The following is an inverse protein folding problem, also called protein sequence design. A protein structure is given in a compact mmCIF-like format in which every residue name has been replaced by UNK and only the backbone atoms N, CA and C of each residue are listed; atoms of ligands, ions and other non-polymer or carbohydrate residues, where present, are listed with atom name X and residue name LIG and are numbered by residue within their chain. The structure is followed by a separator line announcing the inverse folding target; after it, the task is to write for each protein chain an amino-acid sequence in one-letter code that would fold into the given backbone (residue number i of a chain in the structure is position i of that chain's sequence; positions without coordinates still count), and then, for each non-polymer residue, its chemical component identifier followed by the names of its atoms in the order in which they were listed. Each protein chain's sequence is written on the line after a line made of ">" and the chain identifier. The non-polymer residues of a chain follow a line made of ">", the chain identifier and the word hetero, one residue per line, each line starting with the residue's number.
data_IF_486467353916
#
_entry.id   IF_486467353916
#
_cell.length_a   1.000
_cell.length_b   1.000
_cell.length_c   1.000
_cell.angle_alpha   90.00
_cell.angle_beta   90.00
_cell.angle_gamma   90.00
#
_symmetry.space_group_name_H-M   'P 1'
#
loop_
_entity.id
_entity.type
_entity.pdbx_description
1 polymer ?
#
# COMPACT_ATOMS: atom_id res chain seq x y z
N UNK A 1 0.85 7.56 10.97
CA UNK A 1 1.18 6.75 10.41
C UNK A 1 2.75 6.51 10.09
N UNK A 2 3.28 6.95 9.06
CA UNK A 2 4.69 6.92 8.45
C UNK A 2 5.56 7.09 10.03
N UNK A 3 5.85 7.80 10.49
CA UNK A 3 6.46 8.02 11.53
C UNK A 3 6.66 7.11 12.95
N UNK A 4 5.38 6.60 12.78
CA UNK A 4 4.72 5.45 13.82
C UNK A 4 5.61 4.05 13.61
N UNK A 5 5.26 4.02 11.97
CA UNK A 5 5.56 3.02 11.92
C UNK A 5 6.97 2.59 11.66
N UNK A 6 7.66 3.72 11.56
CA UNK A 6 8.87 3.97 11.42
C UNK A 6 9.66 3.66 12.65
N UNK A 7 9.44 3.81 13.82
CA UNK A 7 9.31 3.84 15.41
C UNK A 7 9.37 2.48 15.73
N UNK A 8 8.22 1.72 15.74
CA UNK A 8 8.29 0.29 15.47
C UNK A 8 9.02 -0.92 15.30
N UNK A 9 9.55 0.20 13.85
CA UNK A 9 10.76 -0.92 12.77
C UNK A 9 11.92 -0.53 13.49
N UNK A 10 12.45 0.59 14.34
CA UNK A 10 13.18 0.94 15.17
C UNK A 10 13.53 -0.51 16.11
N UNK A 11 12.31 -0.01 16.90
CA UNK A 11 12.17 -0.68 18.36
C UNK A 11 12.43 -2.71 17.29
N UNK A 12 11.71 -2.80 16.59
CA UNK A 12 12.38 -4.34 16.37
C UNK A 12 13.79 -4.23 16.27
N UNK A 13 14.49 -3.80 15.36
CA UNK A 13 15.58 -3.62 15.36
C UNK A 13 16.71 -3.53 16.20
N UNK A 14 16.50 -2.82 17.33
CA UNK A 14 17.31 -3.18 18.88
C UNK A 14 16.66 -4.53 19.29
N UNK A 15 15.39 -4.64 19.23
CA UNK A 15 15.39 -6.39 19.70
C UNK A 15 16.01 -7.40 18.93
N UNK A 16 16.07 -7.34 17.68
CA UNK A 16 17.12 -7.91 17.17
C UNK A 16 18.83 -8.36 17.06
N UNK A 17 19.14 -6.76 17.10
CA UNK A 17 20.59 -6.78 17.62
C UNK A 17 20.73 -7.22 19.07
N UNK A 18 19.83 -7.19 20.31
CA UNK A 18 19.80 -8.16 21.77
C UNK A 18 19.82 -9.69 21.34
N UNK A 19 18.81 -9.84 20.41
CA UNK A 19 18.54 -11.04 20.36
C UNK A 19 20.17 -11.68 19.78
N UNK A 20 20.49 -11.20 18.53
CA UNK A 20 21.94 -11.30 18.25
C UNK A 20 23.35 -11.13 18.88
N UNK A 21 22.80 -10.51 20.05
CA UNK A 21 24.00 -10.89 20.88
C UNK A 21 23.76 -11.50 21.82
N UNK A 22 22.44 -12.12 22.26
CA UNK A 22 21.99 -13.06 23.11
C UNK A 22 22.44 -14.23 22.64
N UNK A 23 21.99 -14.77 21.19
CA UNK A 23 22.95 -15.88 20.58
C UNK A 23 24.27 -16.34 20.79
N UNK A 24 25.37 -14.83 20.61
CA UNK A 24 26.36 -15.63 20.85
C UNK A 24 26.62 -15.57 22.11
N UNK A 25 26.02 -14.96 22.93
CA UNK A 25 26.23 -15.16 24.58
C UNK A 25 25.70 -16.72 25.03
N UNK A 26 24.77 -16.84 24.33
CA UNK A 26 24.36 -18.11 24.72
C UNK A 26 24.80 -19.28 24.27
N UNK A 27 25.36 -19.24 22.56
CA UNK A 27 25.55 -19.90 21.90
C UNK A 27 24.54 -21.14 21.47
N UNK A 28 22.82 -20.89 21.39
CA UNK A 28 21.89 -21.17 21.10
C UNK A 28 21.53 -19.95 19.95
N UNK A 29 21.07 -20.56 18.73
CA UNK A 29 20.02 -19.67 17.86
C UNK A 29 18.37 -19.81 18.06
N UNK A 30 18.42 -20.31 18.97
CA UNK A 30 16.55 -20.13 19.28
C UNK A 30 16.23 -18.94 19.87
N UNK A 31 15.53 -18.08 19.34
CA UNK A 31 14.68 -16.93 20.13
C UNK A 31 13.54 -17.55 20.95
N UNK A 32 13.94 -16.89 21.93
CA UNK A 32 13.46 -17.37 23.20
C UNK A 32 11.71 -17.04 23.33
N UNK A 33 10.98 -18.30 23.56
CA UNK A 33 9.28 -18.17 23.34
C UNK A 33 8.62 -16.78 23.49
N UNK A 34 9.36 -16.06 24.95
CA UNK A 34 8.65 -15.13 25.08
C UNK A 34 8.86 -13.51 24.46
N UNK A 35 9.61 -14.00 23.39
CA UNK A 35 9.80 -12.89 22.68
C UNK A 35 9.31 -13.23 21.01
N UNK A 36 9.45 -14.52 21.12
CA UNK A 36 8.72 -14.60 19.95
C UNK A 36 7.31 -13.85 19.06
N UNK A 37 6.75 -14.03 20.02
CA UNK A 37 5.34 -13.30 19.62
C UNK A 37 4.97 -11.95 19.44
N UNK A 38 5.46 -11.57 20.50
CA UNK A 38 5.88 -10.18 20.46
C UNK A 38 6.14 -9.47 19.13
N UNK A 39 7.63 -9.44 18.92
CA UNK A 39 8.65 -9.08 17.96
C UNK A 39 7.57 -9.71 16.66
N UNK A 40 7.18 -10.51 16.24
CA UNK A 40 6.46 -10.70 15.17
C UNK A 40 5.61 -9.76 15.25
N UNK A 41 4.70 -9.52 16.21
CA UNK A 41 3.36 -8.58 16.22
C UNK A 41 3.47 -7.15 15.75
N UNK A 42 5.25 -6.89 16.45
CA UNK A 42 5.58 -5.53 16.12
C UNK A 42 6.10 -5.43 14.48
N UNK A 43 6.11 -6.47 13.56
CA UNK A 43 7.24 -6.09 12.66
C UNK A 43 5.23 -6.22 11.90
N UNK A 44 4.59 -6.80 12.25
CA UNK A 44 3.53 -6.84 11.54
C UNK A 44 2.40 -5.85 11.38
N UNK A 45 1.95 -5.83 12.55
CA UNK A 45 0.74 -5.09 12.81
C UNK A 45 1.57 -3.26 12.86
N UNK A 46 3.05 -3.05 13.77
CA UNK A 46 3.44 -2.29 14.05
C UNK A 46 4.14 -1.51 13.03
N UNK A 47 4.93 -2.20 12.14
CA UNK A 47 5.39 -1.87 11.00
C UNK A 47 4.59 -2.03 9.61
N UNK A 48 4.54 -3.15 9.06
CA UNK A 48 3.96 -3.13 7.77
C UNK A 48 2.26 -2.23 7.78
N UNK A 49 1.73 -3.05 8.79
CA UNK A 49 0.40 -2.71 8.25
C UNK A 49 0.19 -1.42 8.77
N UNK A 50 0.67 -0.23 9.72
CA UNK A 50 0.88 0.82 9.56
C UNK A 50 1.47 1.46 8.65
N UNK A 51 2.55 1.32 7.16
CA UNK A 51 2.78 2.07 6.80
C UNK A 51 1.65 2.05 5.60
N UNK A 52 1.22 0.55 5.45
CA UNK A 52 -0.37 0.82 4.55
C UNK A 52 -0.98 1.44 4.48
N UNK A 53 -1.48 1.76 5.91
CA UNK A 53 -2.83 2.44 6.66
C UNK A 53 -2.38 3.78 6.36
N UNK A 54 -0.67 4.34 6.03
CA UNK A 54 -0.15 5.13 6.11
C UNK A 54 -0.50 5.92 4.45
N UNK A 55 -0.53 5.21 3.64
CA UNK A 55 -0.29 5.23 2.16
C UNK A 55 -1.73 5.60 2.02
N UNK A 56 -2.85 4.69 2.76
CA UNK A 56 -4.12 4.47 2.42
C UNK A 56 -4.72 5.76 2.83
N UNK A 57 -4.57 6.36 4.00
CA UNK A 57 -5.35 7.35 4.24
C UNK A 57 -5.13 8.72 2.89
N UNK A 58 -3.83 9.20 2.48
CA UNK A 58 -3.66 9.68 1.16
C UNK A 58 -3.54 9.42 -0.16
N UNK A 59 -3.13 8.20 -0.36
CA UNK A 59 -3.34 7.72 -1.77
C UNK A 59 -4.39 7.10 -2.09
N UNK A 60 -5.16 6.39 -1.78
CA UNK A 60 -6.09 5.69 -1.96
C UNK A 60 -7.31 6.51 -2.03
N UNK A 61 -7.93 7.27 -1.69
CA UNK A 61 -8.80 8.35 -2.15
C UNK A 61 -8.56 8.43 -3.89
N UNK A 62 -7.30 9.05 -4.35
CA UNK A 62 -6.45 9.76 -5.10
C UNK A 62 -7.41 9.08 -6.65
N UNK A 63 -6.80 7.67 -6.21
CA UNK A 63 -6.58 6.40 -6.62
C UNK A 63 -7.92 5.72 -7.26
N UNK A 64 -8.66 5.77 -6.14
CA UNK A 64 -9.96 4.92 -6.30
C UNK A 64 -11.34 6.15 -6.52
N UNK A 65 -10.79 7.51 -6.92
CA UNK A 65 -11.58 8.66 -6.96
C UNK A 65 -13.19 8.71 -6.25
N UNK A 66 -12.32 8.70 -4.46
CA UNK A 66 -13.21 8.31 -3.56
C UNK A 66 -13.25 9.74 -2.52
N UNK A 67 -13.66 10.26 -1.82
CA UNK A 67 -13.21 11.04 -0.96
C UNK A 67 -12.28 10.95 0.00
N UNK A 68 -11.44 11.88 0.37
CA UNK A 68 -10.52 11.53 1.35
C UNK A 68 -11.44 11.17 2.86
N UNK A 69 -10.56 10.37 3.59
CA UNK A 69 -10.95 9.73 5.11
C UNK A 69 -10.97 10.74 5.93
N UNK A 70 -11.98 10.67 7.21
CA UNK A 70 -12.17 11.82 7.75
C UNK A 70 -11.15 11.82 8.84
N UNK A 71 -10.01 12.90 8.33
CA UNK A 71 -8.51 13.24 9.42
C UNK A 71 -8.74 13.25 11.06
N UNK A 72 -9.81 13.72 11.31
CA UNK A 72 -10.25 13.29 13.10
C UNK A 72 -9.88 11.85 13.44
N UNK A 73 -10.90 10.90 12.40
CA UNK A 73 -10.96 9.67 12.70
C UNK A 73 -9.50 8.83 12.32
N UNK A 74 -9.11 9.22 11.40
CA UNK A 74 -7.32 8.80 10.78
C UNK A 74 -6.83 9.06 12.27
N UNK A 75 -6.41 10.32 12.41
CA UNK A 75 -6.24 10.30 14.16
C UNK A 75 -6.91 9.47 15.36
N UNK A 76 -7.72 8.90 15.55
CA UNK A 76 -8.36 8.03 16.50
C UNK A 76 -7.73 6.58 16.15
N UNK A 77 -7.69 6.27 14.81
CA UNK A 77 -7.02 4.76 13.92
C UNK A 77 -5.55 4.68 14.94
N UNK A 78 -4.95 6.16 14.69
CA UNK A 78 -3.27 5.98 14.79
C UNK A 78 -3.23 5.80 16.33
N UNK A 79 -4.11 6.58 17.46
CA UNK A 79 -3.55 6.48 18.46
C UNK A 79 -3.66 5.28 19.06
N UNK A 80 -5.47 4.36 18.59
CA UNK A 80 -5.91 3.21 19.29
C UNK A 80 -5.14 2.24 18.96
N UNK A 81 -4.25 1.87 17.77
CA UNK A 81 -3.28 0.77 16.85
C UNK A 81 -2.12 0.89 17.35
N UNK A 82 -1.62 2.72 18.10
CA UNK A 82 -0.15 2.61 18.75
C UNK A 82 -0.57 2.10 19.94
N UNK A 83 -1.50 1.92 20.66
CA UNK A 83 -1.45 1.90 22.30
C UNK A 83 -2.11 0.50 21.87
N UNK A 84 -2.58 -0.39 21.21
CA UNK A 84 -3.06 -1.86 21.16
C UNK A 84 -1.64 -2.34 20.71
N UNK A 85 -1.47 -2.20 20.40
CA UNK A 85 0.13 -2.73 19.61
C UNK A 85 1.13 -2.60 20.79
N UNK A 86 0.88 -1.83 21.37
CA UNK A 86 1.83 -1.70 22.73
C UNK A 86 1.39 -2.71 24.06
N UNK A 87 0.10 -2.46 24.21
CA UNK A 87 -0.58 -3.20 25.15
C UNK A 87 -0.10 -4.87 24.73
N UNK A 88 -0.10 -5.25 23.72
CA UNK A 88 -0.62 -6.60 23.05
C UNK A 88 1.11 -7.13 22.90
N UNK A 89 2.02 -5.92 22.72
CA UNK A 89 3.18 -6.72 22.79
C UNK A 89 3.80 -6.37 24.39
N UNK A 90 3.71 -5.77 25.54
CA UNK A 90 4.05 -5.86 26.45
C UNK A 90 3.66 -6.70 27.88
N UNK A 91 1.66 -6.79 27.31
CA UNK A 91 1.25 -8.08 28.19
C UNK A 91 1.22 -9.52 27.20
N UNK A 92 1.50 -9.55 26.49
CA UNK A 92 2.32 -10.79 25.34
C UNK A 92 3.41 -11.58 25.97
N UNK A 93 4.52 -10.58 26.22
CA UNK A 93 5.81 -10.87 26.82
C UNK A 93 5.94 -11.61 28.53
N UNK A 94 5.06 -10.57 29.28
CA UNK A 94 4.68 -10.63 30.98
C UNK A 94 4.10 -11.56 30.94
N UNK A 95 2.89 -12.19 30.25
CA UNK A 95 1.97 -13.13 30.71
C UNK A 95 2.66 -14.75 30.31
N UNK A 96 3.94 -14.52 29.49
CA UNK A 96 5.00 -16.10 29.67
C UNK A 96 6.02 -15.69 30.79
N UNK A 97 6.42 -14.47 30.64
CA UNK A 97 7.90 -14.29 31.53
C UNK A 97 7.01 -14.40 33.24
N UNK A 98 6.00 -13.75 33.76
CA UNK A 98 5.77 -13.85 34.81
C UNK A 98 4.56 -14.66 35.47
N UNK A 99 4.94 -15.77 35.95
CA UNK A 99 3.59 -16.94 36.01
C UNK A 99 2.68 -16.09 37.31
N UNK A 100 2.80 -15.64 38.38
CA UNK A 100 1.87 -14.74 39.52
C UNK A 100 1.46 -13.85 38.54
N UNK A 101 1.88 -13.03 37.67
CA UNK A 101 0.85 -11.95 37.12
C UNK A 101 0.04 -12.64 35.81
N UNK A 102 0.12 -13.73 35.35
CA UNK A 102 -0.63 -14.09 33.89
C UNK A 102 -1.65 -13.68 33.88
N UNK A 103 -2.53 -14.34 35.11
CA UNK A 103 -4.09 -14.04 34.87
C UNK A 103 -4.05 -12.04 34.80
N UNK A 104 -3.31 -11.42 35.19
CA UNK A 104 -3.78 -9.76 34.83
C UNK A 104 -3.03 -9.42 33.57
N UNK A 105 -2.12 -9.89 32.83
CA UNK A 105 -1.84 -9.93 31.40
C UNK A 105 -2.22 -10.58 30.64
N UNK A 106 -2.91 -11.33 31.05
CA UNK A 106 -3.82 -12.09 30.06
C UNK A 106 -4.85 -11.10 29.41
N UNK A 107 -5.86 -10.71 30.67
CA UNK A 107 -7.19 -9.62 30.57
C UNK A 107 -6.44 -8.14 29.84
N UNK A 108 -4.92 -7.70 29.89
CA UNK A 108 -4.51 -6.74 29.20
C UNK A 108 -4.02 -7.10 27.40
N UNK A 109 -3.88 -8.79 27.59
CA UNK A 109 -3.89 -8.58 25.97
C UNK A 109 -5.39 -9.05 25.30
N UNK A 110 -5.78 -9.45 25.76
CA UNK A 110 -7.36 -9.46 25.30
C UNK A 110 -8.03 -8.12 24.76
N UNK A 111 -8.10 -7.14 26.27
CA UNK A 111 -8.40 -6.14 25.69
C UNK A 111 -7.69 -5.09 24.40
N UNK A 112 -5.84 -5.49 24.30
CA UNK A 112 -5.78 -5.33 23.54
C UNK A 112 -6.01 -5.94 21.88
N UNK A 113 -5.81 -7.16 21.76
CA UNK A 113 -6.86 -7.79 20.80
C UNK A 113 -7.92 -6.67 20.51
N UNK A 114 -8.67 -6.32 21.15
CA UNK A 114 -10.19 -5.94 21.02
C UNK A 114 -10.04 -4.33 20.30
N UNK A 115 -9.01 -3.99 20.65
CA UNK A 115 -8.64 -2.79 20.75
C UNK A 115 -8.06 -2.46 19.22
N UNK A 116 -7.04 -3.44 18.88
CA UNK A 116 -6.46 -3.64 17.81
C UNK A 116 -7.62 -3.57 16.03
N UNK A 117 -8.30 -4.50 16.81
CA UNK A 117 -9.67 -4.88 15.85
C UNK A 117 -10.44 -3.98 15.64
N UNK A 118 -11.02 -3.07 16.90
CA UNK A 118 -11.62 -1.51 16.54
C UNK A 118 -10.96 -1.33 15.72
N UNK A 119 -9.83 -0.70 16.29
CA UNK A 119 -8.93 0.40 15.01
C UNK A 119 -8.39 -0.02 13.80
N UNK A 120 -8.58 -1.01 13.26
CA UNK A 120 -8.59 -2.11 11.87
C UNK A 120 -9.90 -1.11 11.60
N UNK A 121 -11.04 -2.09 11.87
CA UNK A 121 -12.17 -1.85 11.50
C UNK A 121 -12.28 -0.59 11.10
N UNK A 122 -12.38 0.54 12.11
CA UNK A 122 -12.69 1.80 12.21
C UNK A 122 -11.88 2.23 11.01
N UNK A 123 -10.67 2.02 10.65
CA UNK A 123 -9.99 2.27 9.87
C UNK A 123 -10.67 1.79 8.31
N UNK A 124 -11.13 0.60 7.82
CA UNK A 124 -11.56 0.34 7.25
C UNK A 124 -13.05 0.56 6.58
N UNK A 125 -13.75 1.23 7.83
CA UNK A 125 -14.91 1.79 7.90
C UNK A 125 -14.25 3.31 7.11
N UNK A 126 -13.66 4.20 7.60
CA UNK A 126 -13.16 5.65 7.46
C UNK A 126 -12.61 5.28 5.65
N UNK A 127 -12.45 4.40 5.23
CA UNK A 127 -12.10 4.30 3.83
C UNK A 127 -13.07 4.74 2.65
N UNK A 128 -14.18 5.03 3.07
CA UNK A 128 -15.48 4.97 2.13
C UNK A 128 -15.48 4.29 1.37
N UNK A 129 -14.46 2.86 1.33
CA UNK A 129 -14.73 2.22 -0.01
C UNK A 129 -16.22 1.78 -0.52
N UNK A 130 -16.87 1.59 0.04
CA UNK A 130 -18.38 0.66 -0.11
C UNK A 130 -19.24 2.01 0.06
N UNK A 131 -19.14 3.11 -0.32
CA UNK A 131 -19.85 4.23 0.26
C UNK A 131 -20.30 4.50 -1.41
N UNK A 132 -20.83 4.17 -2.49
CA UNK A 132 -21.00 4.99 -3.52
C UNK A 132 -21.42 6.29 -3.97
N UNK A 133 -22.31 7.27 -2.55
CA UNK A 133 -21.97 8.37 -2.70
C UNK A 133 -21.76 9.11 -2.45
N UNK A 134 -20.13 8.40 -2.32
CA UNK A 134 -18.80 9.69 -2.06
C UNK A 134 -17.55 9.15 -3.11
N UNK A 135 -18.27 8.50 -4.30
CA UNK A 135 -17.28 8.44 -5.67
C UNK A 135 -17.50 9.82 -6.00
N UNK A 136 -16.26 10.46 -6.07
CA UNK A 136 -15.62 11.74 -6.69
C UNK A 136 -15.54 11.21 -8.65
N UNK A 137 -16.45 11.98 -9.31
CA UNK A 137 -16.25 11.64 -10.70
C UNK A 137 -14.18 12.33 -11.54
N UNK A 138 -14.06 11.02 -11.34
CA UNK A 138 -12.38 11.06 -12.18
C UNK A 138 -12.64 11.62 -13.88
N UNK A 139 -11.98 12.63 -14.03
CA UNK A 139 -11.96 13.21 -14.80
C UNK A 139 -10.90 12.60 -15.62
N UNK A 140 -9.97 11.93 -14.93
CA UNK A 140 -9.16 10.93 -15.99
C UNK A 140 -9.67 9.26 -15.81
N UNK A 141 -9.12 9.44 -17.18
CA UNK A 141 -9.44 7.59 -17.80
C UNK A 141 -8.15 6.62 -16.98
N UNK A 142 -8.14 6.79 -15.71
CA UNK A 142 -7.36 5.62 -14.73
C UNK A 142 -7.53 4.26 -14.76
N UNK A 143 -6.52 3.18 -15.36
CA UNK A 143 -6.78 1.73 -15.22
C UNK A 143 -6.75 1.43 -14.13
N UNK A 144 -8.22 0.53 -13.93
CA UNK A 144 -9.15 0.41 -13.54
C UNK A 144 -8.68 -1.44 -12.37
N UNK A 145 -7.67 -2.14 -13.71
CA UNK A 145 -7.23 -3.43 -12.93
C UNK A 145 -6.61 -3.25 -11.36
N UNK A 146 -6.61 -2.02 -11.20
CA UNK A 146 -5.55 -2.26 -9.61
C UNK A 146 -6.31 -2.26 -8.53
N UNK A 147 -7.51 -1.74 -8.99
CA UNK A 147 -8.51 -1.83 -7.49
C UNK A 147 -9.06 -2.88 -7.22
N UNK A 148 -9.36 -4.29 -8.21
CA UNK A 148 -9.62 -5.36 -7.32
C UNK A 148 -8.72 -6.15 -6.21
N UNK A 149 -7.62 -5.38 -6.70
CA UNK A 149 -6.34 -6.08 -5.79
C UNK A 149 -6.26 -5.67 -3.97
N UNK A 150 -6.94 -4.16 -4.35
CA UNK A 150 -7.34 -2.97 -3.05
C UNK A 150 -8.16 -3.57 -2.56
N UNK A 151 -9.35 -4.17 -3.35
CA UNK A 151 -10.32 -4.46 -2.82
C UNK A 151 -10.14 -6.12 -1.92
N UNK A 152 -9.76 -6.97 -2.53
CA UNK A 152 -9.30 -8.55 -2.14
C UNK A 152 -8.34 -7.89 -1.24
N UNK A 153 -7.95 -7.18 -0.80
CA UNK A 153 -6.62 -7.23 0.31
C UNK A 153 -7.47 -6.41 1.41
N UNK A 154 -7.95 -5.34 1.42
CA UNK A 154 -9.01 -5.17 2.59
C UNK A 154 -10.13 -6.17 3.06
N UNK A 155 -10.27 -7.04 1.89
CA UNK A 155 -11.07 -8.69 2.59
C UNK A 155 -10.38 -9.09 3.18
N UNK A 156 -9.04 -9.28 2.89
CA UNK A 156 -8.12 -10.28 3.74
C UNK A 156 -7.82 -9.89 4.95
N UNK A 157 -7.69 -8.57 5.01
CA UNK A 157 -7.11 -7.85 6.28
C UNK A 157 -8.85 -8.10 7.22
N UNK A 158 -9.87 -7.80 7.07
CA UNK A 158 -10.63 -7.98 7.89
C UNK A 158 -10.70 -9.73 8.00
N UNK A 159 -10.69 -10.72 7.21
CA UNK A 159 -10.59 -11.94 7.45
C UNK A 159 -9.04 -12.24 8.60
N UNK A 160 -8.43 -11.66 8.36
CA UNK A 160 -6.80 -11.94 9.34
C UNK A 160 -6.98 -11.35 10.85
N UNK A 161 -7.90 -9.98 10.64
CA UNK A 161 -8.13 -9.41 11.98
C UNK A 161 -9.24 -10.25 12.44
N UNK A 162 -10.26 -10.44 12.08
CA UNK A 162 -11.30 -11.26 12.60
C UNK A 162 -10.58 -12.51 13.20
N UNK A 163 -9.69 -13.20 12.49
CA UNK A 163 -9.43 -14.71 13.11
C UNK A 163 -7.83 -14.41 14.06
N UNK A 164 -7.40 -13.29 14.11
CA UNK A 164 -6.49 -12.74 15.54
C UNK A 164 -7.39 -12.78 16.57
N UNK A 165 -8.52 -11.90 16.55
CA UNK A 165 -9.35 -11.62 17.75
C UNK A 165 -9.87 -12.83 18.03
N UNK A 166 -10.25 -13.43 17.14
CA UNK A 166 -10.93 -15.37 17.68
C UNK A 166 -10.33 -15.86 18.61
N UNK A 167 -8.43 -15.93 17.87
CA UNK A 167 -7.58 -16.64 18.56
C UNK A 167 -7.34 -15.97 19.92
N UNK A 168 -7.13 -14.43 20.02
CA UNK A 168 -6.90 -13.98 21.34
C UNK A 168 -8.52 -14.07 22.66
N UNK A 169 -9.26 -14.44 22.18
CA UNK A 169 -10.77 -14.82 22.77
C UNK A 169 -10.29 -15.81 23.61
N UNK A 170 -10.23 -16.97 22.35
CA UNK A 170 -10.10 -18.65 22.59
C UNK A 170 -8.76 -18.30 23.70
N UNK A 171 -7.64 -17.83 23.67
CA UNK A 171 -6.77 -18.34 24.65
C UNK A 171 -6.52 -17.57 25.55
N UNK A 172 -7.76 -16.49 25.64
CA UNK A 172 -7.70 -15.82 27.08
C UNK A 172 -8.91 -16.56 27.96
N UNK A 173 -9.76 -17.09 26.87
CA UNK A 173 -11.07 -17.69 27.82
C UNK A 173 -10.56 -19.28 28.24
N UNK A 174 -9.96 -20.18 27.33
CA UNK A 174 -9.39 -21.21 27.19
C UNK A 174 -8.22 -21.75 28.37
N UNK A 175 -7.62 -20.38 28.11
CA UNK A 175 -5.99 -20.93 28.68
C UNK A 175 -5.10 -21.32 27.75
N UNK A 176 -5.34 -22.23 26.74
CA UNK A 176 -4.91 -22.90 25.96
C UNK A 176 -4.32 -21.74 25.03
N UNK A 177 -3.28 -22.25 24.44
CA UNK A 177 -2.72 -21.54 23.12
C UNK A 177 -3.13 -22.37 21.73
N UNK A 178 -3.49 -21.44 20.49
CA UNK A 178 -4.18 -21.29 19.32
C UNK A 178 -3.19 -22.44 18.70
N UNK A 179 -3.19 -23.10 17.97
CA UNK A 179 -2.19 -23.93 17.47
C UNK A 179 -1.61 -23.43 15.97
N UNK A 180 -0.32 -23.99 15.89
CA UNK A 180 0.38 -23.23 15.56
C UNK A 180 0.33 -23.30 13.59
N UNK A 181 -0.86 -24.19 13.34
CA UNK A 181 -1.54 -24.46 12.03
C UNK A 181 -2.57 -23.18 11.46
N UNK A 182 -3.38 -22.68 12.73
CA UNK A 182 -4.21 -21.30 12.74
C UNK A 182 -3.70 -20.35 12.32
N UNK A 183 -2.53 -20.31 13.12
CA UNK A 183 -1.59 -18.91 13.12
C UNK A 183 -0.39 -18.55 12.04
N UNK A 184 -0.78 -19.85 11.59
CA UNK A 184 -0.06 -20.24 9.99
C UNK A 184 -1.28 -19.71 8.98
N UNK A 185 -2.05 -20.00 9.08
CA UNK A 185 -3.17 -19.54 7.92
C UNK A 185 -3.64 -17.95 8.24
N UNK A 186 -3.90 -17.42 9.36
CA UNK A 186 -4.23 -16.25 9.70
C UNK A 186 -2.66 -15.54 9.51
N UNK A 187 -1.20 -16.12 9.44
CA UNK A 187 -0.33 -14.68 8.84
C UNK A 187 -0.38 -14.84 7.45
N UNK A 188 -0.83 -16.40 6.66
CA UNK A 188 -0.25 -16.08 5.39
C UNK A 188 -1.47 -15.17 4.78
N UNK A 189 -2.96 -15.35 5.59
CA UNK A 189 -3.87 -14.09 5.16
C UNK A 189 -3.52 -13.19 4.91
N UNK A 190 -2.32 -12.48 6.03
CA UNK A 190 -2.29 -10.68 6.25
C UNK A 190 -1.02 -10.77 5.40
N UNK A 191 -0.28 -12.01 5.39
CA UNK A 191 1.38 -11.63 4.46
C UNK A 191 0.88 -11.36 2.75
N UNK A 192 0.56 -12.52 2.50
CA UNK A 192 -0.28 -12.68 1.27
C UNK A 192 -1.99 -11.87 0.77
N UNK A 193 -2.56 -12.33 1.63
CA UNK A 193 -3.53 -11.95 1.38
C UNK A 193 -3.94 -10.66 1.14
N UNK A 194 -3.43 -10.38 2.50
CA UNK A 194 -3.47 -8.25 2.50
C UNK A 194 -2.29 -7.52 2.43
N UNK A 195 -1.03 -7.83 2.73
CA UNK A 195 0.24 -7.05 2.80
C UNK A 195 0.33 -7.43 1.14
N UNK A 196 0.72 -8.53 0.90
CA UNK A 196 2.02 -8.57 -0.86
C UNK A 196 0.86 -7.96 -1.93
N UNK A 197 -1.09 -8.42 -1.65
CA UNK A 197 -1.63 -8.15 -2.30
C UNK A 197 -2.14 -6.59 -2.53
N UNK A 198 -1.89 -6.03 -1.58
CA UNK A 198 -1.83 -4.47 -1.75
C UNK A 198 -0.67 -3.80 -2.34
N UNK A 199 1.10 -4.21 -2.37
CA UNK A 199 1.75 -3.74 -2.45
C UNK A 199 1.90 -3.90 -4.67
N UNK A 200 1.08 -5.24 -4.67
CA UNK A 200 0.94 -5.91 -6.00
C UNK A 200 0.34 -4.78 -6.63
N UNK A 201 -1.07 -4.17 -6.15
CA UNK A 201 -2.20 -3.35 -6.57
C UNK A 201 -1.74 -2.06 -7.14
N UNK A 202 -1.04 -1.56 -5.87
CA UNK A 202 -0.34 -0.39 -5.68
C UNK A 202 0.86 -0.34 -7.09
N UNK A 203 1.74 -1.47 -6.74
CA UNK A 203 2.85 -1.22 -7.93
C UNK A 203 2.47 -1.08 -9.72
N UNK A 204 1.15 -2.11 -9.34
CA UNK A 204 0.58 -2.27 -10.87
C UNK A 204 0.48 -0.82 -11.66
N UNK A 205 0.01 0.44 -10.75
CA UNK A 205 -0.44 1.50 -10.63
C UNK A 205 0.88 2.22 -11.15
N UNK A 206 1.15 2.44 -10.53
CA UNK A 206 2.85 3.45 -9.19
C UNK A 206 3.83 3.44 -10.88
N UNK A 207 4.36 2.21 -10.98
CA UNK A 207 5.27 1.70 -11.73
C UNK A 207 5.19 1.87 -13.64
N UNK A 208 3.78 1.63 -13.92
CA UNK A 208 3.55 2.57 -15.18
C UNK A 208 3.28 4.29 -15.09
N UNK A 209 3.10 4.73 -14.49
CA UNK A 209 3.07 5.88 -13.61
C UNK A 209 4.18 6.62 -13.68
N UNK A 210 4.81 6.05 -12.43
CA UNK A 210 6.03 6.87 -12.82
C UNK A 210 7.19 6.87 -14.31
N UNK A 211 6.80 5.75 -14.90
CA UNK A 211 7.35 5.82 -16.34
C UNK A 211 6.11 6.39 -17.75
N UNK A 212 5.43 7.02 -17.03
CA UNK A 212 4.50 7.77 -17.96
C UNK A 212 3.74 6.84 -19.06
N UNK A 213 3.70 5.52 -19.23
CA UNK A 213 3.56 4.00 -20.14
C UNK A 213 2.24 3.35 -19.78
N UNK A 214 1.74 2.94 -20.68
CA UNK A 214 0.88 1.62 -20.02
C UNK A 214 1.50 0.66 -19.67
N UNK A 215 0.75 -0.33 -18.42
CA UNK A 215 0.99 -1.54 -18.03
C UNK A 215 1.30 -2.64 -19.41
N UNK A 216 2.00 -3.25 -19.52
CA UNK A 216 2.30 -4.19 -20.75
C UNK A 216 1.27 -4.82 -21.10
N UNK A 217 0.85 -5.64 -20.10
CA UNK A 217 -0.32 -6.65 -19.80
C UNK A 217 -1.33 -6.74 -18.93
N UNK A 218 -2.80 -6.51 -19.06
CA UNK A 218 -3.64 -6.44 -18.27
C UNK A 218 -3.58 -7.99 -17.97
N UNK A 219 -3.89 -8.27 -19.13
CA UNK A 219 -4.10 -10.17 -19.38
C UNK A 219 -3.00 -10.83 -18.01
N UNK A 220 -1.59 -10.47 -18.08
CA UNK A 220 -0.81 -11.06 -17.12
C UNK A 220 -1.47 -10.69 -15.24
N UNK A 221 -1.34 -9.11 -15.68
CA UNK A 221 -1.76 -8.65 -14.26
C UNK A 221 -3.59 -9.55 -13.44
N UNK A 222 -4.00 -9.45 -14.51
CA UNK A 222 -5.32 -10.54 -14.45
C UNK A 222 -5.12 -11.82 -14.04
N UNK A 223 -4.10 -12.80 -14.70
CA UNK A 223 -3.67 -13.53 -14.04
C UNK A 223 -2.92 -13.88 -12.47
N UNK A 224 -2.19 -12.94 -12.81
CA UNK A 224 -1.38 -12.65 -11.21
C UNK A 224 -2.34 -12.63 -10.30
N UNK A 225 -3.60 -11.78 -10.47
CA UNK A 225 -4.50 -11.62 -8.82
C UNK A 225 -5.67 -12.86 -8.91
N UNK A 226 -5.63 -14.14 -10.16
CA UNK A 226 -6.27 -15.24 -9.82
C UNK A 226 -5.83 -15.80 -8.88
N UNK A 227 -4.29 -15.76 -9.38
CA UNK A 227 -3.62 -16.99 -8.79
C UNK A 227 -3.08 -16.82 -8.02
N UNK A 228 -3.08 -15.31 -7.72
CA UNK A 228 -2.55 -15.28 -5.93
C UNK A 228 -3.88 -15.33 -4.99
N UNK A 229 -4.92 -15.06 -5.33
CA UNK A 229 -6.25 -15.36 -4.25
C UNK A 229 -6.57 -16.86 -4.53
N UNK A 230 -6.74 -17.58 -5.39
CA UNK A 230 -7.08 -19.06 -5.32
C UNK A 230 -5.50 -19.51 -4.41
N UNK A 231 -4.08 -19.66 -4.78
CA UNK A 231 -3.13 -19.84 -3.86
C UNK A 231 -3.28 -19.44 -2.29
N UNK A 232 -3.56 -18.23 -1.80
CA UNK A 232 -3.91 -18.00 -0.81
C UNK A 232 -5.20 -18.50 -0.26
N UNK A 233 -6.19 -18.81 -0.50
CA UNK A 233 -7.39 -19.40 -0.28
C UNK A 233 -6.58 -20.82 0.14
N UNK A 234 -6.52 -21.30 -0.88
CA UNK A 234 -5.85 -22.96 -0.62
C UNK A 234 -4.97 -22.74 0.59
N UNK A 235 -3.87 -22.33 0.80
CA UNK A 235 -3.21 -22.52 2.12
C UNK A 235 -4.04 -22.29 3.17
N UNK A 236 -4.87 -21.05 3.31
CA UNK A 236 -5.80 -20.23 4.44
C UNK A 236 -6.45 -21.50 5.05
N UNK A 237 -6.87 -21.90 3.91
CA UNK A 237 -8.34 -22.80 4.49
C UNK A 237 -7.58 -24.53 4.33
N UNK A 238 -6.58 -25.03 3.59
CA UNK A 238 -5.93 -26.39 3.85
C UNK A 238 -4.86 -26.24 4.52
N UNK A 239 -4.40 -25.66 5.31
CA UNK A 239 -3.77 -25.38 6.64
C UNK A 239 -3.68 -26.17 8.15
N UNK A 240 -5.25 -25.16 8.44
CA UNK A 240 -5.89 -25.88 9.52
C UNK A 240 -6.83 -27.03 9.11
N UNK A 241 -7.01 -27.30 7.90
CA UNK A 241 -7.79 -28.98 7.54
C UNK A 241 -6.86 -29.66 7.78
N UNK A 242 -5.67 -29.72 7.19
CA UNK A 242 -4.70 -30.80 6.99
C UNK A 242 -4.44 -30.78 8.79
N UNK A 243 -4.25 -30.03 9.02
CA UNK A 243 -3.74 -30.31 10.47
C UNK A 243 -4.55 -30.58 11.86
N UNK A 244 -5.90 -30.40 11.57
CA UNK A 244 -6.86 -31.14 12.73
C UNK A 244 -7.38 -32.23 12.16
N UNK A 245 -8.19 -32.54 10.51
CA UNK A 245 -9.08 -33.29 10.15
C UNK A 245 -8.64 -33.91 9.02
N UNK A 246 -7.86 -33.70 8.23
CA UNK A 246 -7.69 -34.18 6.64
C UNK A 246 -6.29 -33.92 6.20
N UNK A 247 -5.05 -34.93 6.65
CA UNK A 247 -3.89 -34.82 6.58
C UNK A 247 -3.41 -34.90 4.77
N UNK A 248 -4.45 -35.19 4.48
CA UNK A 248 -4.46 -35.53 2.85
C UNK A 248 -4.35 -34.34 2.27
N UNK A 249 -4.72 -33.11 2.80
CA UNK A 249 -5.23 -31.63 2.66
C UNK A 249 -3.93 -30.65 2.28
N UNK A 250 -2.23 -31.61 2.84
CA UNK A 250 -1.14 -31.02 2.79
C UNK A 250 -0.89 -31.33 1.41
N UNK A 251 -1.13 -32.05 0.41
CA UNK A 251 -0.74 -31.30 -0.64
C UNK A 251 -1.44 -30.37 -1.41
N UNK A 252 -2.38 -30.20 -0.64
CA UNK A 252 -3.57 -28.57 -1.21
C UNK A 252 -2.38 -27.48 -0.97
N UNK A 253 -2.19 -28.14 0.65
CA UNK A 253 -1.08 -26.64 1.13
C UNK A 253 0.10 -26.59 0.42
N UNK A 254 0.86 -27.49 -0.47
CA UNK A 254 1.90 -27.76 -1.07
C UNK A 254 1.81 -26.88 -2.27
N UNK A 255 1.15 -27.21 -3.04
CA UNK A 255 0.18 -26.79 -4.68
C UNK A 255 -0.07 -24.85 -4.40
N UNK A 256 -0.77 -24.69 -3.31
CA UNK A 256 -0.75 -23.94 -3.22
C UNK A 256 0.61 -22.71 -3.15
N UNK A 257 1.21 -22.93 -2.49
CA UNK A 257 2.67 -22.32 -2.58
C UNK A 257 3.33 -21.47 -4.15
N UNK A 258 3.16 -23.12 -4.93
CA UNK A 258 3.12 -22.88 -6.45
C UNK A 258 2.35 -21.78 -7.47
N UNK A 259 1.27 -21.74 -7.18
CA UNK A 259 0.24 -21.07 -7.70
C UNK A 259 0.53 -19.20 -7.07
N UNK A 260 0.86 -19.21 -5.94
CA UNK A 260 1.41 -17.56 -5.21
C UNK A 260 3.02 -17.57 -6.42
N UNK A 261 4.10 -18.21 -6.36
CA UNK A 261 5.09 -18.78 -7.10
C UNK A 261 4.65 -17.93 -8.36
N UNK A 262 4.26 -18.79 -9.17
CA UNK A 262 3.36 -18.00 -10.54
C UNK A 262 2.74 -16.86 -10.68
N UNK A 263 1.76 -16.26 -9.43
CA UNK A 263 1.47 -15.42 -9.59
C UNK A 263 2.55 -14.16 -9.68
N UNK A 264 3.38 -14.03 -8.51
CA UNK A 264 5.00 -13.29 -8.60
C UNK A 264 5.67 -13.41 -9.63
N UNK A 265 5.71 -14.24 -10.47
CA UNK A 265 6.20 -14.83 -11.78
C UNK A 265 5.60 -13.34 -12.52
N UNK A 266 4.42 -13.93 -12.98
CA UNK A 266 3.52 -13.33 -14.44
C UNK A 266 3.13 -11.85 -13.96
N UNK A 267 3.48 -11.37 -12.83
CA UNK A 267 3.73 -9.77 -12.08
C UNK A 267 4.91 -9.46 -12.37
N UNK A 268 6.03 -9.96 -12.57
CA UNK A 268 7.66 -9.98 -12.33
C UNK A 268 7.33 -9.70 -14.21
N UNK A 269 7.38 -10.53 -14.76
CA UNK A 269 7.88 -10.58 -16.42
C UNK A 269 6.68 -9.52 -16.59
N UNK A 270 5.28 -8.81 -16.35
CA UNK A 270 4.56 -7.92 -16.60
C UNK A 270 5.20 -6.18 -16.09
N UNK A 271 5.91 -6.50 -14.98
CA UNK A 271 6.62 -5.10 -15.03
C UNK A 271 7.83 -4.97 -15.45
N UNK A 272 8.99 -5.87 -15.22
CA UNK A 272 10.01 -6.12 -16.53
C UNK A 272 9.84 -5.84 -18.04
N UNK A 273 8.90 -6.24 -18.71
CA UNK A 273 8.16 -5.54 -19.81
C UNK A 273 7.80 -4.22 -19.93
N UNK A 274 6.49 -3.84 -18.57
CA UNK A 274 6.74 -2.26 -19.04
C UNK A 274 7.55 -1.48 -18.84
N UNK A 275 9.06 -2.17 -17.53
CA UNK A 275 9.77 -0.92 -17.66
C UNK A 275 11.34 -0.76 -19.17
N UNK A 276 10.52 -1.85 -19.95
CA UNK A 276 11.20 -1.88 -21.56
C UNK A 276 10.63 -0.66 -22.21
N UNK A 277 9.12 -0.73 -21.85
CA UNK A 277 8.59 0.04 -22.73
C UNK A 277 8.69 1.43 -22.99
N UNK A 278 9.46 2.15 -24.09
CA UNK A 278 9.36 3.53 -24.36
C UNK A 278 8.29 4.69 -24.30
N UNK A 279 8.22 5.63 -23.98
CA UNK A 279 6.73 6.41 -23.79
C UNK A 279 6.61 6.63 -25.16
N UNK A 280 5.18 6.09 -25.55
CA UNK A 280 4.98 6.34 -26.81
C UNK A 280 4.51 8.06 -27.27
N UNK A 281 5.35 8.57 -27.39
CA UNK A 281 4.91 10.26 -27.80
C UNK A 281 3.40 9.79 -28.87
N UNK A 282 2.31 10.34 -27.95
CA UNK A 282 1.19 10.75 -28.61
C UNK A 282 1.24 10.88 -30.04
N UNK A 283 0.65 11.66 -31.32
CA UNK A 283 0.85 12.02 -32.17
C UNK A 283 0.61 13.65 -32.25
N UNK A 284 2.19 14.30 -31.66
CA UNK A 284 1.92 15.49 -31.67
C UNK A 284 1.16 16.24 -32.87
N UNK A 285 -0.31 16.21 -32.52
CA UNK A 285 -0.98 17.56 -32.83
C UNK A 285 -0.10 19.00 -32.60
N UNK A 286 -0.09 20.08 -34.05
CA UNK A 286 0.72 20.78 -33.91
C UNK A 286 -0.22 21.98 -32.89
N UNK A 287 0.29 22.33 -31.43
CA UNK A 287 -0.47 23.27 -30.19
C UNK A 287 -0.41 24.68 -30.84
N UNK A 288 -1.10 25.04 -31.60
CA UNK A 288 -1.99 26.13 -32.32
C UNK A 288 -2.06 27.38 -31.41
N UNK A 289 -2.77 26.35 -30.37
CA UNK A 289 -3.61 27.29 -28.88
C UNK A 289 -2.99 26.80 -27.76
N UNK A 290 -2.82 27.00 -26.96
CA UNK A 290 -2.82 26.32 -25.64
C UNK A 290 -3.71 26.61 -24.83
N UNK A 291 -4.40 26.18 -24.35
CA UNK A 291 -5.78 26.04 -23.21
C UNK A 291 -5.88 25.08 -22.21
N UNK A 292 -6.52 25.25 -21.06
CA UNK A 292 -6.16 24.72 -19.74
C UNK A 292 -5.86 22.84 -19.97
N UNK A 293 -6.69 22.15 -20.99
CA UNK A 293 -5.93 21.02 -21.49
C UNK A 293 -5.08 20.73 -22.25
N UNK A 294 -4.30 21.54 -22.29
CA UNK A 294 -2.97 21.49 -22.68
C UNK A 294 -2.07 20.84 -22.40
N UNK A 295 -1.29 19.80 -22.42
CA UNK A 295 -0.21 19.54 -21.65
C UNK A 295 1.00 20.05 -21.59
N UNK A 296 1.73 20.27 -20.65
CA UNK A 296 2.87 20.89 -20.11
C UNK A 296 4.05 20.85 -20.63
N UNK A 297 4.36 19.27 -20.62
CA UNK A 297 5.24 18.83 -21.34
C UNK A 297 5.08 18.73 -23.22
N UNK A 298 4.26 18.65 -23.45
CA UNK A 298 4.09 19.06 -25.04
C UNK A 298 3.97 20.41 -25.54
N UNK A 299 3.85 21.11 -24.41
CA UNK A 299 3.83 22.50 -25.07
C UNK A 299 5.43 22.99 -24.92
N UNK A 300 6.30 22.89 -23.74
CA UNK A 300 7.67 22.74 -23.89
C UNK A 300 8.49 22.18 -25.36
N UNK A 301 7.77 21.31 -25.42
CA UNK A 301 8.71 20.40 -26.36
C UNK A 301 8.26 21.11 -27.60
N UNK A 302 7.44 21.60 -28.01
CA UNK A 302 7.13 22.18 -29.57
C UNK A 302 7.41 23.75 -29.15
N UNK A 303 7.67 24.12 -28.34
CA UNK A 303 7.56 25.60 -28.13
C UNK A 303 8.61 26.01 -26.48
N UNK A 304 10.51 25.49 -27.11
CA UNK A 304 11.15 25.45 -25.88
C UNK A 304 11.14 26.45 -24.77
N UNK A 305 11.06 27.86 -25.52
CA UNK A 305 11.29 29.35 -25.03
C UNK A 305 9.66 29.63 -23.80
N UNK A 306 8.40 28.60 -23.78
CA UNK A 306 7.75 28.46 -23.14
C UNK A 306 8.08 27.95 -21.56
N UNK A 307 9.26 27.35 -21.38
CA UNK A 307 9.77 26.88 -19.91
C UNK A 307 10.02 28.27 -19.56
N UNK A 308 10.60 29.33 -19.96
CA UNK A 308 11.50 30.71 -19.08
C UNK A 308 9.72 31.08 -18.37
N UNK A 309 8.76 31.29 -19.07
CA UNK A 309 7.51 31.95 -18.96
C UNK A 309 7.12 30.75 -17.64
N UNK A 310 6.55 29.64 -17.85
CA UNK A 310 5.78 28.63 -17.00
C UNK A 310 6.81 28.92 -15.42
N UNK A 311 8.62 28.88 -15.28
CA UNK A 311 9.18 29.20 -14.42
C UNK A 311 8.95 30.61 -13.70
N UNK A 312 8.74 31.43 -15.03
CA UNK A 312 8.88 32.81 -14.38
C UNK A 312 7.07 32.77 -13.58
N UNK A 313 6.20 32.12 -13.66
CA UNK A 313 5.11 31.95 -13.21
C UNK A 313 4.88 31.46 -11.88
N UNK A 314 6.08 30.50 -11.45
CA UNK A 314 6.44 30.06 -10.22
C UNK A 314 6.50 28.61 -10.54
N UNK A 315 6.33 28.08 -11.74
CA UNK A 315 6.82 26.21 -11.73
C UNK A 315 8.64 26.40 -11.82
N UNK A 316 8.83 26.55 -10.81
CA UNK A 316 9.99 26.22 -10.67
C UNK A 316 10.71 24.74 -10.69
N UNK A 317 9.88 24.11 -9.91
CA UNK A 317 9.92 22.35 -10.59
C UNK A 317 10.13 22.19 -11.70
N UNK A 318 10.41 23.10 -12.98
CA UNK A 318 10.53 22.38 -14.07
C UNK A 318 11.86 22.82 -14.39
N UNK A 319 12.72 23.20 -13.89
CA UNK A 319 14.17 23.67 -13.82
C UNK A 319 14.59 22.30 -13.83
N UNK A 320 14.49 21.35 -12.65
CA UNK A 320 14.85 20.00 -12.70
C UNK A 320 14.22 18.85 -14.22
N UNK A 321 15.35 18.54 -14.83
CA UNK A 321 14.91 17.61 -15.88
C UNK A 321 14.21 16.71 -15.64
N UNK A 322 14.38 16.19 -14.98
CA UNK A 322 13.73 15.11 -14.14
C UNK A 322 12.10 15.02 -13.78
N UNK A 323 12.12 16.40 -13.64
CA UNK A 323 10.89 16.69 -12.98
C UNK A 323 9.85 16.90 -14.41
N UNK A 324 10.33 17.92 -15.16
CA UNK A 324 9.92 18.08 -16.74
C UNK A 324 9.70 17.01 -17.30
N UNK A 325 10.62 16.02 -17.15
CA UNK A 325 10.35 14.62 -18.18
C UNK A 325 9.80 14.07 -17.53
N UNK A 326 9.35 14.04 -16.19
CA UNK A 326 8.36 13.08 -15.36
C UNK A 326 6.84 14.01 -15.15
N UNK A 327 6.90 14.21 -13.90
CA UNK A 327 5.67 15.35 -13.65
C UNK A 327 4.74 16.23 -14.65
N UNK A 328 5.70 16.99 -15.66
CA UNK A 328 4.90 17.58 -16.55
C UNK A 328 4.47 16.97 -17.24
N UNK A 329 4.77 15.74 -17.63
CA UNK A 329 3.92 14.27 -19.00
C UNK A 329 2.77 14.32 -18.33
N UNK A 330 2.43 14.13 -17.14
CA UNK A 330 1.20 13.75 -16.51
C UNK A 330 0.23 14.82 -16.05
N UNK A 331 0.62 15.79 -16.34
CA UNK A 331 -0.35 16.83 -16.25
C UNK A 331 -0.62 18.40 -16.83
N UNK A 332 -2.02 18.29 -17.14
CA UNK A 332 -2.51 19.75 -18.22
C UNK A 332 -1.81 20.93 -17.27
N UNK A 333 -2.34 22.29 -18.07
CA UNK A 333 -2.09 23.48 -17.55
C UNK A 333 -3.05 23.94 -16.43
N UNK A 334 -4.29 23.62 -16.55
CA UNK A 334 -4.93 23.89 -15.78
C UNK A 334 -4.95 23.19 -14.45
N UNK A 335 -4.45 22.05 -14.89
CA UNK A 335 -3.97 21.20 -13.54
C UNK A 335 -3.01 21.50 -12.21
N UNK A 336 -1.71 22.31 -13.67
CA UNK A 336 -0.49 22.83 -12.62
C UNK A 336 -1.17 24.15 -12.06
N UNK A 337 -1.80 24.87 -12.68
CA UNK A 337 -2.42 25.78 -11.63
C UNK A 337 -3.27 25.48 -10.50
N UNK A 338 -4.22 24.19 -10.53
CA UNK A 338 -4.59 23.72 -9.32
C UNK A 338 -3.28 23.65 -7.85
N UNK A 339 -2.16 23.00 -8.55
CA UNK A 339 -1.34 22.58 -7.91
C UNK A 339 -0.41 23.63 -6.97
N UNK A 340 0.33 24.40 -8.36
CA UNK A 340 0.82 25.64 -7.61
C UNK A 340 -0.72 27.18 -8.36
N UNK A 341 -1.05 27.82 -7.29
CA UNK A 341 -2.24 28.61 -7.37
C UNK A 341 -1.37 29.83 -8.23
N UNK A 342 -2.10 29.85 -9.18
CA UNK A 342 -1.61 31.03 -10.56
C UNK A 342 -2.97 31.55 -11.21
N UNK A 343 -2.88 33.14 -11.62
CA UNK A 343 -4.23 33.44 -12.47
C UNK A 343 -3.85 32.32 -13.85
N UNK A 344 -4.57 31.24 -14.16
CA UNK A 344 -4.52 30.38 -15.20
C UNK A 344 -4.93 31.32 -16.81
N UNK A 345 -5.47 32.62 -16.50
CA UNK A 345 -5.88 33.29 -17.78
C UNK A 345 -4.73 34.34 -18.30
N UNK A 346 -4.01 34.74 -16.95
CA UNK A 346 -3.06 35.76 -17.20
C UNK A 346 -1.88 34.34 -17.98
N UNK A 347 -1.33 33.31 -17.76
CA UNK A 347 -0.67 31.82 -18.16
C UNK A 347 -0.76 32.03 -19.53
N UNK A 348 -2.09 31.67 -19.71
CA UNK A 348 -2.44 30.96 -20.90
C UNK A 348 -2.24 32.15 -21.98
N UNK A 349 -2.61 33.69 -21.60
CA UNK A 349 -2.33 34.49 -22.62
C UNK A 349 -0.67 34.88 -22.84
N UNK A 350 -0.16 34.82 -21.78
CA UNK A 350 1.50 34.42 -22.48
C UNK A 350 2.37 33.71 -22.60
N UNK A 351 1.85 32.18 -22.67
CA UNK A 351 1.79 31.60 -23.64
C UNK A 351 1.20 30.95 -25.08
N UNK A 352 0.66 31.72 -25.24
CA UNK A 352 -0.21 31.86 -26.84
C UNK A 352 0.94 33.44 -26.77
N UNK A 353 0.82 34.30 -26.25
CA UNK A 353 1.88 35.17 -27.50
C UNK A 353 3.35 34.36 -27.66
N UNK A 354 3.54 33.79 -26.90
CA UNK A 354 5.04 32.73 -26.90
C UNK A 354 5.52 31.91 -28.29
N UNK A 355 3.76 31.14 -28.45
CA UNK A 355 3.82 30.29 -29.51
C UNK A 355 3.44 31.00 -30.65
N UNK A 356 2.86 32.04 -30.35
CA UNK A 356 2.86 33.04 -32.26
C UNK A 356 3.90 33.30 -32.54
N UNK A 357 4.91 34.02 -31.38
CA UNK A 357 6.40 34.64 -32.20
C UNK A 357 6.89 33.33 -32.63
N UNK A 358 6.76 31.98 -32.00
CA UNK A 358 7.51 30.61 -32.23
C UNK A 358 6.69 30.30 -33.24
N UNK A 359 5.78 30.53 -33.79
CA UNK A 359 5.13 30.08 -35.23
C UNK A 359 5.73 31.14 -36.35
N UNK A 360 6.12 32.10 -35.82
CA UNK A 360 6.59 32.88 -37.09
C UNK A 360 7.72 33.09 -37.59
N UNK A 361 8.26 32.35 -36.58
CA UNK A 361 9.71 32.17 -36.73
C UNK A 361 10.23 30.68 -37.60
N UNK A 362 8.89 30.04 -37.70
CA UNK A 362 9.67 28.93 -38.50
C UNK A 362 8.72 28.97 -39.79
N UNK A 363 8.13 29.88 -40.48
CA UNK A 363 7.59 29.76 -41.29
C UNK A 363 8.50 31.09 -42.44
N UNK A 364 9.38 31.46 -42.13
CA UNK A 364 10.26 32.70 -42.52
C UNK A 364 11.65 31.56 -42.80
#
# INVERSE_FOLDING_TARGET
>A
FFLSSYLWFIFQTIAFIALYFHFNVVLNTEIPDVFKNPIRHIQIMGFACMVIIGIFTKTLPIFLGIQEPNQKVSGYVLHILNISIALRTVSGFYREYTSNLHGFFTVIFCIAGILETFGVFLFIYNLNLFNRRKTVKSTTNLPTGFRKYIRAALIWLFISESALLTFTVYETISGEQVSHALFGAYRHAIFVGFISMMILGCASKMIPLSKGVKLCSTRLLNMTFVFINIGCVCRVVAQPLSAHFYPQLYSVMGISGFLEYAAMFFFGINTWKTLQLDMEEGPTEQIKIATANTNVYQLIKQYPQTLDILIGFGFKQLKNPILRNTLARTISLGQAAQINPVNLEDLLRELNAAIKTGIGVKVA
#
